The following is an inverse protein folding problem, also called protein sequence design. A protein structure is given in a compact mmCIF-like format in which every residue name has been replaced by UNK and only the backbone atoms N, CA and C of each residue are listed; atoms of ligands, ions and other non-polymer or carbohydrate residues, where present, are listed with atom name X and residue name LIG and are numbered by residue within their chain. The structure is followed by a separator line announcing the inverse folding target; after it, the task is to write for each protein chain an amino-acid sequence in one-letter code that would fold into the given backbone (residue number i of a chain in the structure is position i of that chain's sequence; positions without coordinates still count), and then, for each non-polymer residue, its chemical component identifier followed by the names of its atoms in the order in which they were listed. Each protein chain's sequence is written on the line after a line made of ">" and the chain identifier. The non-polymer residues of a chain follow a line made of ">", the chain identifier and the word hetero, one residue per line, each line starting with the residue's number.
data_IF_818044862150
#
_entry.id   IF_818044862150
#
_cell.length_a   1.000
_cell.length_b   1.000
_cell.length_c   1.000
_cell.angle_alpha   90.00
_cell.angle_beta   90.00
_cell.angle_gamma   90.00
#
_symmetry.space_group_name_H-M   'P 1'
#
loop_
_entity.id
_entity.type
_entity.pdbx_description
1 polymer ?
#
# COMPACT_ATOMS: atom_id res chain seq x y z
N UNK A 1 -19.98 -0.73 -10.31
CA UNK A 1 -20.56 0.15 -9.17
C UNK A 1 -19.46 -0.49 -8.57
N UNK A 2 -18.93 0.98 -7.97
CA UNK A 2 -17.65 1.15 -7.46
C UNK A 2 -18.36 0.76 -5.43
N UNK A 3 -17.97 -0.10 -5.33
CA UNK A 3 -18.00 0.03 -3.64
C UNK A 3 -16.88 0.82 -2.90
N UNK A 4 -17.20 1.86 -2.57
CA UNK A 4 -16.51 2.54 -2.12
C UNK A 4 -16.96 2.32 -0.55
N UNK A 5 -15.88 1.20 0.00
CA UNK A 5 -16.27 1.02 1.52
C UNK A 5 -15.86 2.15 2.42
N UNK A 6 -17.20 2.52 2.75
CA UNK A 6 -17.57 3.89 3.59
C UNK A 6 -17.23 3.49 4.93
N UNK A 7 -16.39 3.01 5.66
CA UNK A 7 -15.85 3.02 6.91
C UNK A 7 -16.44 4.07 7.45
N UNK A 8 -16.77 3.94 8.83
CA UNK A 8 -17.12 5.24 9.74
C UNK A 8 -16.10 5.47 10.39
N UNK A 9 -15.38 6.89 10.19
CA UNK A 9 -14.29 7.20 9.71
C UNK A 9 -13.45 7.76 11.22
N UNK A 10 -14.78 8.54 12.46
CA UNK A 10 -14.32 8.85 13.45
C UNK A 10 -13.92 7.58 14.42
N UNK A 11 -14.60 6.45 14.45
CA UNK A 11 -13.48 5.43 15.94
C UNK A 11 -12.33 5.01 15.19
N UNK A 12 -11.18 4.88 13.65
CA UNK A 12 -10.21 4.39 13.48
C UNK A 12 -9.21 4.75 14.35
N UNK A 13 -8.92 6.33 14.05
CA UNK A 13 -7.63 7.03 14.52
C UNK A 13 -7.99 6.71 16.10
N UNK A 14 -8.87 7.04 16.68
CA UNK A 14 -8.74 7.05 17.58
C UNK A 14 -8.80 5.73 18.43
N UNK A 15 -8.69 4.39 18.21
CA UNK A 15 -8.70 3.26 18.47
C UNK A 15 -7.36 2.72 18.30
N UNK A 16 -6.47 3.31 17.19
CA UNK A 16 -5.14 2.88 17.25
C UNK A 16 -4.36 3.84 18.31
N UNK A 17 -5.03 5.26 18.75
CA UNK A 17 -4.12 5.82 19.59
C UNK A 17 -4.15 5.09 20.79
N UNK A 18 -5.36 4.22 20.89
CA UNK A 18 -5.85 4.12 22.30
C UNK A 18 -5.03 2.66 22.65
N UNK A 19 -5.31 1.34 22.37
CA UNK A 19 -5.24 -0.25 21.83
C UNK A 19 -4.07 -0.54 21.37
N UNK A 20 -3.40 -0.05 19.72
CA UNK A 20 -2.37 -0.12 19.03
C UNK A 20 -0.98 0.37 18.98
N UNK A 21 -1.05 1.52 19.88
CA UNK A 21 0.36 1.67 19.77
C UNK A 21 1.41 1.07 20.85
N UNK A 22 0.57 0.86 22.00
CA UNK A 22 1.50 -0.02 23.43
C UNK A 22 1.93 -1.21 22.80
N UNK A 23 1.31 -2.33 21.84
CA UNK A 23 1.57 -3.21 21.99
C UNK A 23 2.39 -3.95 20.67
N UNK A 24 2.56 -2.82 19.43
CA UNK A 24 3.50 -2.54 18.67
C UNK A 24 4.58 -1.31 18.13
N UNK A 25 5.19 -1.93 17.76
CA UNK A 25 6.80 -1.22 17.41
C UNK A 25 6.59 0.39 17.02
N UNK A 26 5.26 1.10 17.17
CA UNK A 26 4.66 2.11 16.71
C UNK A 26 4.74 3.28 17.76
N UNK A 27 5.39 4.37 17.48
CA UNK A 27 5.66 5.51 18.43
C UNK A 27 4.30 6.28 17.66
N UNK A 28 3.88 7.20 19.05
CA UNK A 28 3.18 8.26 18.97
C UNK A 28 3.34 9.33 17.36
N UNK A 29 4.46 9.80 17.67
CA UNK A 29 5.07 10.68 16.94
C UNK A 29 5.26 10.26 15.68
N UNK A 30 4.99 8.76 15.16
CA UNK A 30 5.67 8.23 14.15
C UNK A 30 3.79 8.09 13.27
N UNK A 31 2.94 8.01 13.98
CA UNK A 31 1.38 7.93 13.99
C UNK A 31 1.39 9.05 13.78
N UNK A 32 1.65 10.05 14.07
CA UNK A 32 1.32 11.45 14.35
C UNK A 32 1.57 11.86 13.09
N UNK A 33 2.85 11.94 12.69
CA UNK A 33 3.16 12.03 11.12
C UNK A 33 2.92 11.44 10.18
N UNK A 34 2.65 10.57 10.20
CA UNK A 34 2.31 9.28 8.99
C UNK A 34 1.17 10.15 8.80
N UNK A 35 -0.08 10.45 10.05
CA UNK A 35 -1.27 10.96 9.77
C UNK A 35 -1.39 12.08 9.20
N UNK A 36 -0.32 13.08 9.52
CA UNK A 36 -0.51 13.89 9.01
C UNK A 36 -0.45 14.78 7.88
N UNK A 37 -0.28 12.84 6.61
CA UNK A 37 0.13 13.09 5.08
C UNK A 37 0.91 14.08 4.42
N UNK A 38 1.79 14.69 4.99
CA UNK A 38 2.90 15.42 4.40
C UNK A 38 3.76 14.73 3.84
N UNK A 39 4.06 13.07 3.56
CA UNK A 39 4.65 12.03 2.69
C UNK A 39 4.11 12.30 1.33
N UNK A 40 2.78 12.49 1.13
CA UNK A 40 1.76 12.83 0.01
C UNK A 40 2.41 13.98 -0.82
N UNK A 41 1.90 15.10 -0.04
CA UNK A 41 2.56 16.55 -0.74
C UNK A 41 3.57 16.62 -1.28
N UNK A 42 4.70 15.65 -0.36
CA UNK A 42 6.00 15.68 -0.91
C UNK A 42 6.23 14.32 -1.98
N UNK A 43 5.32 13.28 -2.52
CA UNK A 43 5.35 12.74 -3.14
C UNK A 43 6.31 11.20 -2.75
N UNK A 44 6.48 10.98 -1.28
CA UNK A 44 7.13 10.22 -0.77
C UNK A 44 6.52 8.76 -0.68
N UNK A 45 7.08 7.96 -0.68
CA UNK A 45 6.53 5.99 -0.34
C UNK A 45 6.67 6.16 0.95
N UNK A 46 5.96 5.12 1.21
CA UNK A 46 6.02 4.46 2.54
C UNK A 46 6.30 3.01 2.02
N UNK A 47 6.59 2.18 2.79
CA UNK A 47 6.63 0.64 2.87
C UNK A 47 6.61 0.24 4.13
N UNK A 48 5.19 -0.86 4.81
CA UNK A 48 4.95 -1.28 6.24
C UNK A 48 5.53 -2.61 5.62
N UNK A 49 6.44 -3.51 6.75
CA UNK A 49 6.73 -4.21 6.95
C UNK A 49 6.31 -4.96 8.31
N UNK A 50 6.13 -6.16 8.45
CA UNK A 50 6.07 -7.01 9.57
C UNK A 50 5.10 -8.55 8.96
N UNK A 51 5.37 -9.15 10.05
CA UNK A 51 4.63 -10.59 9.68
C UNK A 51 3.33 -10.98 9.58
N UNK A 52 2.33 -11.67 9.25
CA UNK A 52 0.97 -11.41 8.85
C UNK A 52 0.04 -10.95 9.96
N UNK A 53 -0.74 -10.26 10.04
CA UNK A 53 -1.81 -10.42 11.13
C UNK A 53 -1.42 -9.04 12.13
N UNK A 54 0.01 -8.67 12.14
CA UNK A 54 0.41 -7.53 13.52
C UNK A 54 -0.37 -5.98 12.51
N UNK A 55 -0.97 -5.55 11.94
CA UNK A 55 -1.95 -4.63 11.33
C UNK A 55 -1.62 -4.24 10.76
N UNK A 56 -0.87 -4.18 9.46
CA UNK A 56 -0.02 -3.15 8.45
C UNK A 56 -1.42 -3.02 7.47
N UNK A 57 -2.68 -3.84 6.63
CA UNK A 57 -3.57 -3.38 5.92
C UNK A 57 -4.25 -2.39 6.89
N UNK A 58 -4.28 -2.60 8.11
CA UNK A 58 -5.29 -1.97 9.32
C UNK A 58 -4.47 -0.35 9.29
N UNK A 59 -3.35 -0.31 9.50
CA UNK A 59 -2.65 1.21 9.58
C UNK A 59 -2.76 1.66 7.86
N UNK A 60 -2.62 1.01 6.68
CA UNK A 60 -2.66 1.44 5.72
C UNK A 60 -4.00 1.97 5.03
N UNK A 61 -5.16 1.24 6.02
CA UNK A 61 -6.39 1.57 5.93
C UNK A 61 -6.57 3.20 6.35
N UNK A 62 -6.24 3.06 7.57
CA UNK A 62 -5.84 3.95 8.34
C UNK A 62 -5.69 5.65 7.53
N UNK A 63 -4.48 5.14 6.91
CA UNK A 63 -3.83 6.57 6.60
C UNK A 63 -4.44 6.69 5.36
N UNK A 64 -5.16 5.88 4.27
CA UNK A 64 -5.85 6.06 3.23
C UNK A 64 -7.45 7.05 4.25
N UNK A 65 -7.76 6.58 4.78
CA UNK A 65 -8.96 7.32 5.93
C UNK A 65 -8.18 8.77 5.89
N UNK A 66 -6.61 9.08 6.29
CA UNK A 66 -6.42 10.26 6.78
C UNK A 66 -6.13 11.30 5.50
N UNK A 67 -5.46 10.50 4.19
CA UNK A 67 -5.11 11.19 3.19
C UNK A 67 -6.56 11.85 2.33
N UNK A 68 -8.01 11.20 2.42
CA UNK A 68 -9.13 11.30 1.72
C UNK A 68 -10.08 12.46 2.60
N UNK A 69 -9.42 12.59 4.37
CA UNK A 69 -9.94 13.81 5.04
C UNK A 69 -9.36 15.33 4.38
N UNK A 70 -7.85 15.07 4.16
CA UNK A 70 -7.24 16.29 3.40
C UNK A 70 -7.28 16.27 1.76
N UNK A 71 -8.82 15.70 1.29
CA UNK A 71 -8.71 15.84 -0.15
C UNK A 71 -8.03 15.25 -1.41
N UNK A 72 -7.43 14.57 -0.60
CA UNK A 72 -6.34 13.51 -1.48
C UNK A 72 -7.14 12.46 -2.09
N UNK A 73 -7.12 12.55 -3.81
CA UNK A 73 -7.20 10.78 -4.03
C UNK A 73 -6.65 9.52 -4.00
N UNK A 74 -6.74 8.79 -3.90
CA UNK A 74 -6.40 7.37 -2.96
C UNK A 74 -7.15 6.64 -3.68
N UNK A 75 -6.38 5.59 -3.89
CA UNK A 75 -6.57 3.92 -4.13
C UNK A 75 -6.28 2.66 -3.55
N UNK A 76 -6.81 1.84 -2.74
CA UNK A 76 -6.80 0.60 -2.65
C UNK A 76 -6.77 -0.36 -2.83
N UNK A 77 -5.30 -1.16 -3.42
CA UNK A 77 -5.37 -2.71 -4.03
C UNK A 77 -4.93 -3.70 -3.62
N UNK A 78 -5.36 -5.04 -2.75
CA UNK A 78 -4.43 -6.18 -3.13
C UNK A 78 -3.83 -6.49 -4.51
N UNK A 79 -2.38 -6.69 -4.21
CA UNK A 79 -1.80 -6.77 -5.39
C UNK A 79 -2.26 -7.68 -5.96
N UNK A 80 -2.64 -8.79 -5.61
CA UNK A 80 -3.05 -10.27 -6.37
C UNK A 80 -4.63 -9.67 -7.07
N UNK A 81 -5.21 -8.90 -6.15
CA UNK A 81 -6.42 -8.76 -6.64
C UNK A 81 -6.13 -7.78 -8.61
N UNK A 82 -5.30 -6.61 -8.06
CA UNK A 82 -4.77 -5.90 -8.94
C UNK A 82 -4.17 -6.70 -10.51
N UNK A 83 -3.59 -7.84 -10.27
CA UNK A 83 -2.63 -8.77 -10.90
C UNK A 83 -3.96 -9.51 -11.37
N UNK A 84 -4.61 -9.72 -10.87
CA UNK A 84 -6.10 -10.29 -11.67
C UNK A 84 -6.74 -9.66 -11.96
N UNK A 85 -6.99 -8.52 -11.96
CA UNK A 85 -7.88 -7.26 -12.45
C UNK A 85 -7.26 -6.90 -14.17
N UNK A 86 -5.98 -6.72 -14.03
CA UNK A 86 -5.21 -6.75 -15.19
C UNK A 86 -4.98 -7.60 -16.13
N UNK A 87 -5.03 -8.83 -15.63
CA UNK A 87 -5.16 -10.46 -16.47
C UNK A 87 -6.44 -10.33 -17.67
N UNK A 88 -7.55 -9.96 -16.67
CA UNK A 88 -8.51 -10.23 -17.71
C UNK A 88 -9.11 -9.20 -18.11
N UNK A 89 -8.46 -8.38 -18.91
CA UNK A 89 -8.45 -6.99 -19.68
C UNK A 89 -7.90 -6.90 -20.87
N UNK A 90 -8.69 -7.35 -21.59
CA UNK A 90 -7.86 -6.92 -23.19
C UNK A 90 -6.56 -6.27 -22.76
N UNK A 91 -5.55 -6.32 -23.77
CA UNK A 91 -4.74 -5.41 -23.91
C UNK A 91 -4.83 -3.73 -24.28
N UNK A 92 -6.13 -3.96 -25.90
CA UNK A 92 -6.13 -2.88 -26.52
C UNK A 92 -7.01 -2.27 -25.99
N UNK A 93 -8.02 -3.12 -24.89
CA UNK A 93 -9.20 -2.24 -24.22
C UNK A 93 -8.94 -1.14 -23.86
N UNK A 94 -9.88 -0.10 -24.49
CA UNK A 94 -9.87 1.73 -24.10
C UNK A 94 -10.02 1.41 -22.37
N UNK A 95 -10.74 0.89 -21.97
CA UNK A 95 -11.18 0.81 -20.40
C UNK A 95 -9.62 -0.07 -19.72
N UNK A 96 -8.88 -0.76 -20.47
CA UNK A 96 -7.50 -1.03 -19.58
C UNK A 96 -6.66 0.12 -19.32
N UNK A 97 -6.40 0.97 -20.56
CA UNK A 97 -6.01 2.26 -19.93
C UNK A 97 -6.03 3.47 -19.65
N UNK A 98 -7.83 3.38 -19.12
CA UNK A 98 -8.60 4.66 -18.50
C UNK A 98 -8.10 3.80 -17.01
N UNK A 99 -8.24 2.66 -16.33
CA UNK A 99 -8.15 2.02 -15.31
C UNK A 99 -6.33 2.19 -14.82
N UNK A 100 -5.25 2.08 -15.94
CA UNK A 100 -4.26 1.87 -15.56
C UNK A 100 -3.85 3.93 -15.47
N UNK A 101 -4.31 4.64 -16.08
CA UNK A 101 -4.25 5.79 -15.88
C UNK A 101 -4.97 6.16 -14.71
N UNK A 102 -6.23 5.70 -14.03
CA UNK A 102 -6.63 6.30 -12.55
C UNK A 102 -6.52 5.86 -11.79
N UNK A 103 -5.04 4.59 -12.01
CA UNK A 103 -4.10 4.38 -10.84
C UNK A 103 -2.87 5.63 -10.56
N UNK A 104 -2.70 5.46 -11.90
CA UNK A 104 -1.58 6.35 -11.98
C UNK A 104 -1.29 7.86 -11.69
N UNK A 105 -2.40 8.58 -11.93
CA UNK A 105 -2.84 9.92 -11.48
C UNK A 105 -2.85 10.29 -10.16
N UNK A 106 -3.72 9.12 -9.45
CA UNK A 106 -4.25 9.31 -7.84
C UNK A 106 -2.69 9.95 -6.76
N UNK A 107 -3.33 10.63 -5.84
CA UNK A 107 -2.27 10.98 -4.67
C UNK A 107 -1.50 10.04 -3.88
N UNK A 108 -2.41 9.32 -3.68
CA UNK A 108 -2.02 7.91 -3.03
C UNK A 108 -2.41 6.67 -3.53
N UNK A 109 -1.62 5.61 -4.01
CA UNK A 109 -1.57 4.36 -4.31
C UNK A 109 -1.34 3.56 -3.12
N UNK A 110 -2.04 2.30 -2.81
CA UNK A 110 -1.88 1.77 -1.65
C UNK A 110 -1.61 0.19 -2.01
N UNK A 111 -0.83 -0.36 -2.04
CA UNK A 111 -0.51 -1.79 -2.91
C UNK A 111 -0.74 -2.71 -1.46
N UNK A 112 -1.49 -3.11 -0.86
CA UNK A 112 -1.52 -4.45 0.35
C UNK A 112 -1.18 -5.37 -0.05
N UNK A 113 -0.48 -6.33 0.73
CA UNK A 113 0.20 -7.50 0.85
C UNK A 113 1.03 -7.72 -0.85
N UNK A 114 1.99 -6.70 -0.88
CA UNK A 114 3.00 -6.87 -1.97
C UNK A 114 3.70 -7.53 -2.17
N UNK A 115 4.01 -8.34 -3.35
CA UNK A 115 4.79 -9.21 -4.02
C UNK A 115 4.96 -10.33 -2.95
N UNK A 116 3.44 -11.31 -2.42
CA UNK A 116 3.73 -11.95 -1.28
C UNK A 116 3.52 -13.41 -2.45
N UNK A 117 3.24 -13.18 -3.42
CA UNK A 117 3.63 -14.30 -4.51
C UNK A 117 4.16 -13.87 -5.72
N UNK A 118 4.66 -14.63 -6.14
CA UNK A 118 5.34 -14.30 -7.73
C UNK A 118 4.27 -13.78 -8.61
N UNK A 119 4.10 -12.68 -9.39
CA UNK A 119 4.10 -11.87 -10.68
C UNK A 119 4.22 -12.47 -11.73
N UNK A 120 3.07 -12.29 -12.70
CA UNK A 120 3.50 -12.53 -14.34
C UNK A 120 4.12 -11.00 -14.96
N UNK A 121 4.94 -11.87 -15.91
CA UNK A 121 6.00 -10.88 -16.40
C UNK A 121 5.41 -9.07 -17.17
N UNK A 122 3.61 -9.72 -17.99
CA UNK A 122 2.47 -8.38 -17.82
C UNK A 122 2.44 -7.72 -16.52
N UNK A 123 2.48 -8.36 -15.83
CA UNK A 123 2.02 -7.28 -14.53
C UNK A 123 3.06 -6.53 -14.05
N UNK A 124 4.65 -7.26 -13.93
CA UNK A 124 5.63 -6.93 -13.76
C UNK A 124 5.98 -5.61 -14.48
N UNK A 125 5.76 -5.61 -15.54
CA UNK A 125 6.02 -4.71 -16.98
C UNK A 125 5.08 -3.25 -16.34
N UNK A 126 3.28 -3.67 -15.95
CA UNK A 126 2.20 -2.99 -15.75
C UNK A 126 2.94 -2.09 -14.74
N UNK A 127 3.10 -2.54 -13.88
CA UNK A 127 3.51 -2.12 -12.07
C UNK A 127 5.05 -1.30 -12.13
N UNK A 128 5.49 -1.59 -13.00
CA UNK A 128 6.74 -0.50 -13.39
C UNK A 128 6.36 0.60 -13.85
N UNK A 129 5.52 0.59 -14.91
CA UNK A 129 5.07 1.74 -15.62
C UNK A 129 4.11 2.43 -14.86
N UNK A 130 3.63 2.29 -14.07
CA UNK A 130 2.49 2.61 -13.03
C UNK A 130 3.38 3.11 -11.90
N UNK A 131 4.36 2.77 -11.41
CA UNK A 131 5.34 3.18 -10.36
C UNK A 131 6.48 4.28 -11.17
N UNK A 132 6.82 4.17 -12.32
CA UNK A 132 7.29 4.98 -13.08
C UNK A 132 6.83 6.22 -13.39
N UNK A 133 5.78 6.49 -13.83
CA UNK A 133 4.70 7.46 -14.13
C UNK A 133 4.38 8.08 -13.04
N UNK A 134 4.28 7.74 -11.74
CA UNK A 134 3.97 8.23 -10.20
C UNK A 134 4.92 9.06 -9.19
N UNK A 135 6.75 8.44 -10.41
CA UNK A 135 7.80 9.37 -9.43
C UNK A 135 7.89 10.32 -9.53
N UNK A 136 7.75 11.25 -8.33
CA UNK A 136 7.87 12.43 -7.89
C UNK A 136 6.62 13.28 -8.43
N UNK A 137 5.48 12.59 -8.70
CA UNK A 137 3.97 13.23 -8.65
C UNK A 137 3.05 12.62 -7.72
N UNK A 138 3.20 11.72 -7.43
CA UNK A 138 1.82 10.77 -6.29
C UNK A 138 3.24 9.63 -5.23
N UNK A 139 1.82 9.51 -3.93
CA UNK A 139 2.75 8.56 -3.15
C UNK A 139 2.34 7.00 -2.97
N UNK A 140 3.15 5.85 -3.09
CA UNK A 140 3.25 4.69 -2.56
C UNK A 140 2.96 4.18 -1.93
N UNK A 141 1.80 3.35 -1.32
CA UNK A 141 2.17 2.80 0.03
C UNK A 141 1.93 1.50 -0.22
N UNK A 142 3.29 0.90 0.33
CA UNK A 142 3.30 -0.88 -0.03
C UNK A 142 3.29 -1.64 1.79
N UNK A 143 2.41 -2.19 1.88
CA UNK A 143 2.46 -3.49 2.89
C UNK A 143 3.16 -4.62 2.66
N UNK A 144 3.74 -5.73 3.13
CA UNK A 144 4.55 -6.45 3.04
C UNK A 144 4.88 -7.62 4.23
N UNK A 145 4.73 -8.61 3.81
CA UNK A 145 5.46 -9.23 4.85
C UNK A 145 7.10 -9.77 4.72
N UNK A 146 7.08 -9.39 3.68
CA UNK A 146 8.25 -9.82 3.02
C UNK A 146 9.18 -8.57 2.71
N UNK A 147 11.11 -8.84 2.75
CA UNK A 147 11.61 -7.63 2.64
C UNK A 147 11.69 -7.48 1.19
N UNK A 148 12.21 -5.65 0.61
CA UNK A 148 12.61 -5.87 -0.62
C UNK A 148 13.31 -6.48 -1.64
N UNK A 149 14.39 -7.00 -0.21
CA UNK A 149 15.11 -8.27 -1.49
C UNK A 149 14.81 -9.90 -1.39
N UNK A 150 13.59 -10.25 -0.73
CA UNK A 150 12.72 -11.01 -1.01
C UNK A 150 11.71 -10.90 -2.11
N UNK A 151 11.56 -9.79 -2.30
CA UNK A 151 10.50 -9.28 -3.54
C UNK A 151 11.10 -9.42 -4.99
N UNK A 152 12.41 -9.16 -4.85
CA UNK A 152 13.26 -9.33 -6.37
C UNK A 152 13.20 -10.61 -6.47
N UNK A 153 12.85 -11.93 -5.77
CA UNK A 153 12.33 -13.82 -6.49
C UNK A 153 11.38 -13.76 -6.85
N UNK A 154 10.42 -12.60 -6.33
CA UNK A 154 8.75 -12.68 -7.23
C UNK A 154 8.66 -12.01 -8.29
N UNK A 155 9.71 -11.75 -9.42
CA UNK A 155 9.65 -10.72 -10.46
C UNK A 155 10.62 -11.75 -11.04
N UNK A 156 10.39 -12.57 -12.05
CA UNK A 156 11.35 -13.18 -13.45
C UNK A 156 11.97 -12.18 -14.12
N UNK A 157 11.57 -11.37 -14.86
CA UNK A 157 12.50 -10.60 -15.62
C UNK A 157 13.49 -9.55 -14.51
N UNK A 158 15.25 -9.88 -14.17
CA UNK A 158 15.42 -9.16 -13.12
C UNK A 158 15.78 -8.04 -13.27
N UNK A 159 16.12 -6.80 -14.81
CA UNK A 159 16.54 -6.11 -14.89
C UNK A 159 14.91 -5.56 -14.46
N UNK A 160 13.47 -5.81 -14.43
CA UNK A 160 12.41 -4.91 -14.34
C UNK A 160 11.92 -5.37 -13.10
N UNK A 161 12.79 -6.54 -12.16
CA UNK A 161 12.76 -6.42 -10.77
C UNK A 161 13.40 -5.11 -10.14
N UNK A 162 15.00 -4.68 -10.85
CA UNK A 162 15.69 -4.12 -10.05
C UNK A 162 15.17 -2.46 -10.45
N UNK A 163 14.38 -2.12 -11.68
CA UNK A 163 14.09 -0.76 -11.85
C UNK A 163 12.82 -0.90 -11.01
N UNK A 164 11.82 -1.82 -11.14
CA UNK A 164 10.82 -1.17 -10.03
C UNK A 164 11.17 -1.30 -8.83
N UNK A 165 11.51 -2.05 -8.53
CA UNK A 165 12.18 -2.23 -6.68
C UNK A 165 13.01 -0.93 -6.52
N UNK A 166 14.20 -0.38 -6.91
CA UNK A 166 14.42 1.14 -6.82
C UNK A 166 13.63 2.43 -6.84
N UNK A 167 12.75 2.32 -8.07
CA UNK A 167 11.56 3.46 -7.53
C UNK A 167 10.86 3.38 -6.78
N UNK A 168 10.46 2.48 -5.76
CA UNK A 168 9.36 1.51 -4.87
C UNK A 168 10.58 2.27 -4.11
N UNK A 169 11.55 1.89 -3.50
CA UNK A 169 12.43 1.83 -2.22
C UNK A 169 13.46 3.11 -2.26
N UNK A 170 13.72 3.60 -3.06
CA UNK A 170 14.43 4.92 -3.69
C UNK A 170 13.85 6.25 -2.47
N UNK A 171 14.34 6.22 -1.20
CA UNK A 171 13.82 7.31 -0.68
C UNK A 171 12.51 7.30 -0.12
N UNK A 172 11.98 5.59 0.37
CA UNK A 172 10.69 5.46 1.07
C UNK A 172 10.97 5.50 2.11
N UNK A 173 10.59 5.66 3.24
CA UNK A 173 10.26 5.75 4.57
C UNK A 173 9.94 4.29 4.77
N UNK A 174 10.43 3.33 5.57
CA UNK A 174 10.60 1.83 5.64
C UNK A 174 10.00 1.62 7.41
N UNK A 175 8.97 1.55 7.90
CA UNK A 175 8.27 1.25 8.79
C UNK A 175 7.86 -0.34 8.99
N UNK A 176 8.62 -1.00 10.03
CA UNK A 176 8.35 -2.30 10.41
C UNK A 176 7.88 -2.55 11.71
N UNK A 177 6.58 -2.80 11.42
CA UNK A 177 5.63 -3.56 12.08
C UNK A 177 6.16 -5.02 12.96
N UNK A 178 5.88 -4.67 14.50
CA UNK A 178 6.49 -5.80 15.16
C UNK A 178 4.83 -6.02 16.21
N UNK A 179 4.48 -6.96 16.95
CA UNK A 179 3.57 -7.48 17.83
C UNK A 179 2.58 -8.65 17.66
N UNK A 180 1.94 -8.50 18.79
CA UNK A 180 1.25 -10.12 18.45
C UNK A 180 0.24 -10.18 17.38
N UNK A 181 -0.45 -11.47 17.04
CA UNK A 181 -1.12 -11.17 16.11
C UNK A 181 -2.40 -10.79 16.60
N UNK A 182 -2.90 -10.10 15.41
CA UNK A 182 -3.98 -9.56 16.08
C UNK A 182 -5.22 -10.43 15.90
N UNK A 183 -5.25 -11.27 15.27
CA UNK A 183 -6.45 -11.84 14.77
C UNK A 183 -6.85 -13.10 15.56
N UNK A 184 -5.83 -13.24 16.50
CA UNK A 184 -6.03 -14.42 17.51
C UNK A 184 -6.51 -13.68 18.62
N UNK A 185 -6.30 -12.62 19.15
CA UNK A 185 -6.53 -11.61 20.27
C UNK A 185 -7.80 -11.50 20.67
N UNK A 186 -8.43 -12.08 22.11
CA UNK A 186 -10.11 -12.25 22.38
C UNK A 186 -10.43 -10.63 22.23
N UNK A 187 -9.80 -9.53 22.41
CA UNK A 187 -10.12 -8.18 22.12
C UNK A 187 -10.77 -7.59 20.88
N UNK A 188 -10.98 -8.46 19.81
CA UNK A 188 -12.09 -7.61 19.14
C UNK A 188 -13.23 -8.47 18.89
N UNK A 189 -14.22 -9.26 20.05
CA UNK A 189 -15.02 -8.82 20.16
C UNK A 189 -16.28 -8.31 21.45
N UNK A 190 -16.03 -7.23 20.65
CA UNK A 190 -17.39 -6.49 21.17
C UNK A 190 -17.93 -5.23 20.25
#
# INVERSE_FOLDING_TARGET
>A
MERYLTFPARCWFQRVHRQGVRSRNLSRELVARLGSCQWIANASNIILLGKSSVGKTYLALALLNAACRRDYTARFFRTDDLAAQLAVMDYHDPKRLEFITQITTTDLLILDDFLTTPISPDTAHVLFNILSAREGLGSTLVTSQFTPEEWYTCIADKVVAESLLNRLVGGAEIVSLDGPNMRLSPTMVR
#
